data_IF_794297490510
#
_entry.id   IF_794297490510
#
_cell.length_a   1.000
_cell.length_b   1.000
_cell.length_c   1.000
_cell.angle_alpha   90.00
_cell.angle_beta   90.00
_cell.angle_gamma   90.00
#
_symmetry.space_group_name_H-M   'P 1'
#
loop_
_entity.id
_entity.type
_entity.pdbx_description
1 polymer ?
#
# COMPACT_ATOMS: atom_id res chain seq x y z
N UNK A 1 -13.46 17.54 7.54
CA UNK A 1 -12.23 18.83 6.73
C UNK A 1 -11.60 17.36 4.89
N UNK A 2 -11.30 18.65 4.62
CA UNK A 2 -10.57 18.80 3.38
C UNK A 2 -9.25 17.79 2.89
N UNK A 3 -8.98 17.16 2.10
CA UNK A 3 -7.24 16.66 2.03
C UNK A 3 -6.53 17.67 1.95
N UNK A 4 -6.74 18.62 1.46
CA UNK A 4 -5.77 20.05 1.13
C UNK A 4 -5.92 20.80 2.40
N UNK A 5 -6.68 20.03 3.27
CA UNK A 5 -6.70 21.29 4.97
C UNK A 5 -5.36 20.49 5.94
N UNK A 6 -5.17 19.23 5.39
CA UNK A 6 -4.58 18.15 6.45
C UNK A 6 -2.85 18.41 5.85
N UNK A 7 -2.49 17.94 7.09
CA UNK A 7 -0.82 18.25 6.72
C UNK A 7 -0.07 16.67 6.80
N UNK A 8 0.68 16.40 6.29
CA UNK A 8 2.11 15.21 6.28
C UNK A 8 2.12 15.10 7.80
N UNK A 9 2.38 16.60 8.59
CA UNK A 9 2.94 16.47 9.84
C UNK A 9 1.80 15.97 10.58
N UNK A 10 0.54 16.78 10.51
CA UNK A 10 -0.40 16.49 11.27
C UNK A 10 -0.48 14.53 11.64
N UNK A 11 -0.53 14.03 10.36
CA UNK A 11 -0.75 12.25 10.19
C UNK A 11 0.44 12.17 10.82
N UNK A 12 1.77 12.16 10.85
CA UNK A 12 2.77 11.93 11.12
C UNK A 12 2.65 11.80 12.70
N UNK A 13 2.32 13.16 13.24
CA UNK A 13 2.23 13.16 14.95
C UNK A 13 1.29 12.31 15.41
N UNK A 14 0.02 11.85 14.96
CA UNK A 14 -1.01 11.14 14.72
C UNK A 14 -0.41 9.83 14.97
N UNK A 15 0.68 9.19 13.98
CA UNK A 15 0.91 8.41 13.98
C UNK A 15 1.95 7.48 14.64
N UNK A 16 3.02 8.34 15.06
CA UNK A 16 3.72 8.45 16.28
C UNK A 16 3.42 8.30 18.05
N UNK A 17 2.02 9.43 17.97
CA UNK A 17 1.72 9.34 19.22
C UNK A 17 0.68 8.15 19.65
N UNK A 18 0.51 7.53 18.68
CA UNK A 18 -0.63 6.34 19.03
C UNK A 18 0.20 4.92 18.74
N UNK A 19 0.74 5.40 18.05
CA UNK A 19 1.04 3.96 17.88
C UNK A 19 1.17 2.85 16.33
N UNK A 20 0.70 3.99 15.28
CA UNK A 20 0.63 3.39 14.20
C UNK A 20 1.83 3.24 13.20
N UNK A 21 3.01 4.74 13.51
CA UNK A 21 4.28 4.34 12.68
C UNK A 21 5.27 4.88 13.90
N UNK A 22 6.40 4.41 13.87
CA UNK A 22 7.39 4.77 14.41
C UNK A 22 8.93 5.01 13.36
N UNK A 23 9.72 5.73 13.49
CA UNK A 23 10.84 5.58 12.65
C UNK A 23 11.86 4.55 13.01
N UNK A 24 12.39 3.80 12.08
CA UNK A 24 12.74 2.43 12.50
C UNK A 24 14.28 2.55 13.08
N UNK A 25 14.36 1.84 13.85
CA UNK A 25 15.95 1.92 14.99
C UNK A 25 16.05 3.21 15.43
N UNK A 26 15.14 3.80 16.47
CA UNK A 26 14.65 4.95 16.82
C UNK A 26 15.91 5.40 17.45
N UNK A 27 15.96 4.40 18.67
CA UNK A 27 16.92 4.56 19.75
C UNK A 27 18.62 4.68 19.48
N UNK A 28 18.76 4.53 18.20
CA UNK A 28 19.69 4.54 17.32
C UNK A 28 20.53 5.72 16.44
N UNK A 29 19.23 6.59 16.64
CA UNK A 29 18.93 7.90 15.72
C UNK A 29 18.14 7.54 14.46
N UNK A 30 17.50 6.35 14.15
CA UNK A 30 17.15 6.20 13.45
C UNK A 30 17.65 5.68 11.72
N UNK A 31 17.36 4.94 11.22
CA UNK A 31 17.87 5.37 9.56
C UNK A 31 16.71 5.57 8.37
N UNK A 32 17.01 6.66 7.77
CA UNK A 32 16.91 7.35 7.02
C UNK A 32 15.49 6.82 6.04
N UNK A 33 14.41 7.04 6.40
CA UNK A 33 13.44 6.54 5.30
C UNK A 33 13.11 5.11 5.90
N UNK A 34 13.32 4.50 6.42
CA UNK A 34 13.35 3.42 7.18
C UNK A 34 12.05 3.51 8.55
N UNK A 35 10.65 2.52 8.58
CA UNK A 35 9.76 3.41 9.56
C UNK A 35 9.06 1.57 9.71
N UNK A 36 8.72 1.75 11.33
CA UNK A 36 8.55 0.35 12.02
C UNK A 36 6.52 0.33 12.08
N UNK A 37 6.11 -0.32 11.89
CA UNK A 37 4.46 -0.36 12.16
C UNK A 37 4.46 -0.94 13.75
N UNK A 38 3.77 0.05 14.11
CA UNK A 38 3.86 -0.14 16.04
C UNK A 38 2.35 -1.30 16.23
N UNK A 39 1.55 -1.39 17.03
CA UNK A 39 0.29 -2.00 17.28
C UNK A 39 -0.26 -1.74 16.01
N UNK A 40 -0.98 -0.10 16.50
CA UNK A 40 -2.09 0.01 15.18
C UNK A 40 -1.51 -0.11 14.09
N UNK A 41 -0.71 -0.01 13.66
CA UNK A 41 -0.24 -0.17 12.12
C UNK A 41 -0.31 -1.37 11.90
N UNK A 42 -0.07 -2.54 12.45
CA UNK A 42 0.14 -4.06 12.05
C UNK A 42 -1.26 -4.24 11.83
N UNK A 43 -2.15 -4.29 12.96
CA UNK A 43 -3.12 -4.41 12.70
C UNK A 43 -4.03 -3.84 11.78
N UNK A 44 -3.49 -2.52 11.23
CA UNK A 44 -4.50 -1.71 9.90
C UNK A 44 -3.67 -2.27 8.91
N UNK A 45 -2.62 -2.74 8.77
CA UNK A 45 -1.68 -3.06 7.70
C UNK A 45 -2.28 -4.58 7.34
N UNK A 46 -2.45 -4.99 8.40
CA UNK A 46 -3.15 -6.99 8.29
C UNK A 46 -4.44 -6.79 7.83
N UNK A 47 -5.34 -5.87 8.17
CA UNK A 47 -6.59 -5.63 7.92
C UNK A 47 -7.04 -5.54 6.22
N UNK A 48 -5.83 -4.50 6.05
CA UNK A 48 -6.01 -3.77 4.43
C UNK A 48 -5.59 -5.46 3.49
N UNK A 49 -4.64 -5.78 3.83
CA UNK A 49 -3.94 -7.50 3.10
C UNK A 49 -5.43 -8.15 2.92
N UNK A 50 -5.99 -8.81 4.35
CA UNK A 50 -7.02 -9.43 4.62
C UNK A 50 -7.98 -8.89 3.24
N UNK A 51 -8.65 -7.51 3.42
CA UNK A 51 -10.01 -7.15 2.55
C UNK A 51 -9.35 -7.42 1.00
N UNK A 52 -8.05 -7.24 0.60
CA UNK A 52 -7.35 -7.32 -0.90
C UNK A 52 -7.54 -8.76 -0.85
N UNK A 53 -6.79 -9.56 -0.02
CA UNK A 53 -7.23 -11.21 -0.24
C UNK A 53 -8.14 -11.77 -0.14
N UNK A 54 -9.29 -11.28 0.39
CA UNK A 54 -11.10 -11.49 0.27
C UNK A 54 -11.51 -11.29 -1.04
N UNK A 55 -11.25 -10.03 -1.78
CA UNK A 55 -11.30 -9.34 -3.15
C UNK A 55 -11.24 -10.44 -3.89
N UNK A 56 -10.05 -10.30 -4.30
CA UNK A 56 -8.86 -10.30 -5.46
C UNK A 56 -8.74 -11.79 -5.29
N UNK A 57 -8.87 -12.93 -4.43
CA UNK A 57 -8.14 -13.91 -4.37
C UNK A 57 -9.77 -15.04 -3.99
N UNK A 58 -10.31 -14.86 -2.88
CA UNK A 58 -11.88 -15.51 -1.99
C UNK A 58 -12.80 -15.26 -2.92
N UNK A 59 -12.91 -14.05 -3.45
CA UNK A 59 -14.37 -13.68 -3.64
C UNK A 59 -14.35 -13.67 -5.53
N UNK A 60 -12.91 -13.98 -6.21
CA UNK A 60 -12.47 -14.48 -7.51
C UNK A 60 -12.36 -15.32 -8.27
N UNK A 61 -13.21 -16.29 -9.00
CA UNK A 61 -13.13 -16.91 -9.16
C UNK A 61 -12.09 -17.42 -10.37
N UNK A 62 -11.37 -16.46 -10.78
CA UNK A 62 -9.87 -16.71 -11.63
C UNK A 62 -8.76 -16.54 -11.19
N UNK A 63 -9.15 -16.15 -9.77
CA UNK A 63 -7.23 -15.79 -9.25
C UNK A 63 -7.67 -17.23 -8.26
N UNK A 64 -5.30 -16.90 -7.66
CA UNK A 64 -5.16 -17.66 -6.96
C UNK A 64 -3.98 -16.99 -6.34
N UNK A 65 -3.66 -17.43 -5.06
CA UNK A 65 -2.03 -16.84 -4.26
C UNK A 65 -0.98 -17.80 -4.54
N UNK A 66 -0.24 -16.89 -4.60
CA UNK A 66 1.41 -17.57 -4.55
C UNK A 66 2.04 -16.22 -3.16
N UNK A 67 3.05 -17.34 -2.74
CA UNK A 67 4.22 -16.83 -1.80
C UNK A 67 5.06 -16.56 -2.50
N UNK A 68 5.95 -16.33 -3.06
CA UNK A 68 7.65 -16.74 -3.86
C UNK A 68 8.31 -15.94 -2.87
N UNK A 69 9.83 -16.86 -2.96
CA UNK A 69 10.87 -16.17 -2.03
C UNK A 69 11.65 -14.57 -2.22
N UNK A 70 12.13 -14.15 -1.49
CA UNK A 70 12.35 -12.76 -1.59
C UNK A 70 13.86 -12.97 -2.54
N UNK A 71 14.73 -13.88 -2.06
CA UNK A 71 15.89 -14.56 -2.38
C UNK A 71 15.60 -14.94 -3.76
N UNK A 72 15.79 -14.85 -5.48
CA UNK A 72 15.65 -15.47 -6.14
C UNK A 72 16.97 -15.64 -6.93
N UNK A 73 16.98 -16.31 -8.49
CA UNK A 73 18.36 -16.67 -9.02
C UNK A 73 18.49 -15.56 -9.61
N UNK A 74 19.56 -15.09 -9.80
CA UNK A 74 20.00 -13.59 -10.71
C UNK A 74 19.52 -13.50 -12.25
N UNK A 75 19.40 -14.50 -12.54
CA UNK A 75 19.41 -14.83 -13.93
C UNK A 75 17.86 -14.22 -14.33
N UNK A 76 16.84 -14.38 -13.13
CA UNK A 76 15.78 -13.91 -13.32
C UNK A 76 15.83 -12.48 -13.88
N UNK A 77 16.54 -11.52 -13.02
CA UNK A 77 16.79 -10.11 -12.61
C UNK A 77 17.27 -10.04 -14.13
N UNK A 78 18.26 -10.67 -15.01
CA UNK A 78 18.68 -10.54 -16.13
C UNK A 78 17.20 -11.14 -17.33
N UNK A 79 16.44 -11.81 -17.15
CA UNK A 79 15.58 -11.43 -18.22
C UNK A 79 14.93 -10.65 -18.08
N UNK A 80 14.27 -10.28 -16.61
CA UNK A 80 13.31 -9.32 -16.27
C UNK A 80 14.30 -7.47 -16.93
N UNK A 81 15.58 -7.38 -17.36
CA UNK A 81 15.74 -6.37 -17.28
C UNK A 81 16.46 -5.52 -16.14
N UNK A 82 16.18 -6.02 -15.03
CA UNK A 82 16.11 -4.77 -13.59
C UNK A 82 17.83 -4.71 -13.71
N UNK A 83 18.65 -5.73 -14.00
CA UNK A 83 19.96 -5.06 -13.84
C UNK A 83 20.50 -4.49 -15.02
N UNK A 84 20.08 -4.55 -16.00
CA UNK A 84 20.41 -3.43 -17.11
C UNK A 84 19.86 -1.97 -16.74
N UNK A 85 18.35 -1.91 -16.27
CA UNK A 85 17.81 -0.60 -16.39
C UNK A 85 16.83 -0.23 -15.38
N UNK A 86 16.66 -0.97 -14.22
CA UNK A 86 16.35 -0.71 -12.83
C UNK A 86 16.84 0.39 -12.42
N UNK A 87 17.19 1.76 -13.39
CA UNK A 87 18.34 2.78 -12.41
C UNK A 87 17.47 3.97 -12.63
N UNK A 88 18.10 5.00 -11.26
CA UNK A 88 17.49 6.38 -11.70
C UNK A 88 18.79 7.03 -11.99
N UNK A 89 18.17 8.41 -13.01
CA UNK A 89 19.26 9.74 -13.34
C UNK A 89 19.83 10.46 -12.06
N UNK A 90 20.99 10.15 -11.39
CA UNK A 90 21.61 10.96 -10.59
C UNK A 90 22.60 11.71 -10.57
N UNK A 91 22.23 13.14 -10.18
CA UNK A 91 23.38 14.18 -10.59
C UNK A 91 23.44 14.54 -8.69
N UNK A 92 24.78 15.17 -8.53
CA UNK A 92 25.00 15.92 -7.07
C UNK A 92 25.00 17.61 -7.23
N UNK A 93 24.66 17.96 -6.37
CA UNK A 93 25.11 19.79 -6.36
C UNK A 93 26.34 19.83 -6.07
N UNK A 94 27.01 20.19 -6.77
CA UNK A 94 28.52 20.66 -6.35
C UNK A 94 28.51 21.56 -5.12
N UNK A 95 28.26 22.34 -4.88
CA UNK A 95 27.93 23.23 -3.53
C UNK A 95 27.67 22.70 -2.21
N UNK A 96 26.01 22.53 -2.43
CA UNK A 96 26.19 21.48 -1.02
C UNK A 96 25.96 20.26 -1.30
N UNK A 97 26.41 19.67 -1.93
CA UNK A 97 26.87 17.76 -2.11
C UNK A 97 25.09 17.37 -2.24
N UNK A 98 24.21 17.83 -2.25
CA UNK A 98 22.81 16.80 -2.20
C UNK A 98 22.59 16.65 -3.16
N UNK A 99 22.18 15.17 -3.54
CA UNK A 99 22.18 14.00 -4.41
C UNK A 99 20.57 14.58 -5.36
N UNK A 100 20.18 14.59 -6.20
CA UNK A 100 18.86 14.90 -6.99
C UNK A 100 18.70 13.70 -8.21
N UNK A 101 17.64 13.35 -8.34
CA UNK A 101 17.21 12.91 -9.82
C UNK A 101 17.23 14.07 -10.67
N UNK A 102 17.50 13.77 -11.71
CA UNK A 102 17.76 15.08 -12.92
C UNK A 102 16.17 15.31 -13.45
N UNK A 103 15.35 13.95 -13.94
CA UNK A 103 13.82 14.04 -13.71
C UNK A 103 13.28 14.33 -12.60
N UNK A 104 13.31 14.83 -11.42
CA UNK A 104 12.23 14.74 -10.59
C UNK A 104 12.81 16.40 -10.23
N UNK A 105 14.01 17.13 -10.62
CA UNK A 105 14.82 18.50 -11.12
C UNK A 105 13.58 19.25 -12.05
N UNK A 106 13.67 18.47 -13.33
CA UNK A 106 13.03 19.11 -14.41
C UNK A 106 11.86 19.10 -14.05
N UNK A 107 10.96 17.71 -13.40
CA UNK A 107 9.64 17.93 -13.64
C UNK A 107 8.82 18.94 -12.36
N UNK A 108 9.77 18.91 -11.54
CA UNK A 108 9.35 20.37 -10.12
C UNK A 108 9.47 21.50 -10.75
N UNK A 109 10.17 21.82 -12.07
CA UNK A 109 11.09 23.15 -12.32
C UNK A 109 9.86 23.66 -13.02
N UNK A 110 9.41 23.25 -14.00
CA UNK A 110 8.09 23.85 -14.77
C UNK A 110 7.36 23.06 -14.81
N UNK A 111 7.21 20.96 -14.82
CA UNK A 111 5.93 20.55 -15.47
C UNK A 111 6.61 19.58 -16.66
N UNK A 112 7.54 20.01 -16.84
CA UNK A 112 8.03 18.83 -18.19
C UNK A 112 8.29 17.38 -17.88
N UNK A 113 7.35 16.54 -18.83
CA UNK A 113 7.83 15.37 -18.87
C UNK A 113 8.84 14.95 -19.87
N UNK A 114 10.18 13.87 -18.61
CA UNK A 114 10.98 13.38 -19.39
C UNK A 114 11.01 12.51 -19.54
N UNK A 115 10.23 11.05 -19.73
CA UNK A 115 10.43 9.86 -20.03
C UNK A 115 10.89 9.76 -21.37
N UNK A 116 11.40 9.09 -21.39
CA UNK A 116 12.47 8.29 -22.46
C UNK A 116 13.48 9.15 -22.61
N UNK A 117 13.75 10.40 -22.00
CA UNK A 117 14.90 11.09 -22.13
C UNK A 117 16.34 10.79 -21.93
N UNK A 118 17.19 10.75 -22.71
CA UNK A 118 19.04 10.62 -22.56
C UNK A 118 19.32 11.45 -21.40
N UNK A 119 20.52 11.00 -20.48
CA UNK A 119 21.10 11.56 -19.62
C UNK A 119 21.28 13.00 -20.41
N UNK A 120 22.10 12.95 -21.69
CA UNK A 120 22.56 13.97 -22.09
C UNK A 120 21.34 14.96 -22.65
N UNK A 121 20.42 15.29 -22.88
CA UNK A 121 19.00 15.67 -23.11
C UNK A 121 18.70 16.30 -21.43
N UNK A 122 18.85 15.56 -21.23
CA UNK A 122 18.56 15.85 -19.39
C UNK A 122 19.64 16.72 -18.91
N UNK A 123 20.56 16.84 -18.91
CA UNK A 123 21.73 17.50 -18.84
C UNK A 123 21.78 18.55 -19.61
N UNK A 124 21.90 18.61 -20.88
CA UNK A 124 21.08 19.89 -21.89
C UNK A 124 20.58 20.78 -21.41
N UNK A 125 19.18 20.15 -20.99
CA UNK A 125 17.49 20.67 -20.46
C UNK A 125 17.90 21.69 -19.21
N UNK A 126 18.46 21.57 -18.31
CA UNK A 126 19.59 21.66 -16.77
C UNK A 126 19.78 22.64 -16.58
N UNK A 127 21.08 22.68 -17.66
CA UNK A 127 21.57 23.71 -17.90
C UNK A 127 20.98 25.00 -18.73
N UNK A 128 20.64 25.13 -19.93
CA UNK A 128 19.88 25.62 -20.64
C UNK A 128 18.65 26.83 -19.69
N UNK A 129 18.06 25.75 -19.05
CA UNK A 129 17.04 26.33 -18.38
C UNK A 129 17.61 26.86 -16.97
N UNK A 130 18.79 27.12 -16.81
CA UNK A 130 19.55 27.34 -15.06
C UNK A 130 18.53 26.99 -14.25
N UNK A 131 18.14 25.91 -14.28
CA UNK A 131 17.34 25.19 -13.00
C UNK A 131 18.55 24.93 -11.75
N UNK A 132 17.88 25.75 -10.82
CA UNK A 132 18.49 25.79 -9.45
C UNK A 132 18.74 24.65 -8.83
N UNK A 133 19.44 23.93 -7.82
CA UNK A 133 19.32 23.24 -6.57
C UNK A 133 18.47 23.86 -5.87
N UNK A 134 17.37 22.97 -5.27
CA UNK A 134 16.44 23.27 -4.72
C UNK A 134 16.77 23.21 -2.92
N UNK A 135 17.97 22.31 -2.63
CA UNK A 135 18.31 22.39 -1.46
C UNK A 135 18.89 24.40 -1.13
N UNK A 136 20.02 24.84 -2.36
CA UNK A 136 20.67 25.59 -1.81
C UNK A 136 20.97 27.07 -2.85
N UNK A 137 20.14 26.93 -4.00
CA UNK A 137 19.81 27.82 -5.23
C UNK A 137 20.65 27.59 -6.12
N UNK A 138 22.07 26.98 -5.60
CA UNK A 138 23.17 26.95 -6.73
C UNK A 138 22.94 26.28 -8.23
N UNK A 139 23.63 26.73 -9.51
CA UNK A 139 23.06 25.85 -10.36
C UNK A 139 23.99 25.04 -11.20
N UNK A 140 25.21 24.58 -10.30
CA UNK A 140 26.40 23.78 -10.69
C UNK A 140 26.20 22.54 -10.27
N UNK A 141 25.68 21.24 -11.24
CA UNK A 141 25.78 20.17 -10.71
C UNK A 141 26.83 19.18 -11.50
N UNK A 142 26.83 18.11 -10.65
CA UNK A 142 27.92 17.14 -11.96
C UNK A 142 27.33 16.63 -12.98
N UNK A 143 28.12 15.86 -13.90
CA UNK A 143 27.66 14.72 -14.58
C UNK A 143 26.35 13.82 -14.14
N UNK A 144 25.08 13.83 -14.77
CA UNK A 144 24.11 12.64 -14.64
C UNK A 144 24.61 11.20 -14.79
N UNK A 145 24.57 10.43 -13.24
CA UNK A 145 25.26 8.99 -13.50
C UNK A 145 23.36 8.21 -13.27
N UNK A 146 23.38 6.98 -13.69
CA UNK A 146 23.24 5.97 -13.88
C UNK A 146 23.46 5.23 -12.30
N UNK A 147 21.85 4.90 -11.48
CA UNK A 147 22.26 4.08 -9.77
C UNK A 147 20.84 3.15 -9.93
N UNK A 148 21.92 2.08 -10.17
CA UNK A 148 20.94 0.87 -10.06
C UNK A 148 20.30 0.44 -8.69
N UNK A 149 18.41 0.46 -8.77
CA UNK A 149 17.86 0.63 -7.28
C UNK A 149 17.82 -0.49 -6.74
N UNK A 150 18.51 -1.80 -7.88
CA UNK A 150 18.58 -2.86 -6.18
C UNK A 150 19.39 -3.31 -5.19
N UNK A 151 18.92 -3.43 -4.15
CA UNK A 151 20.06 -4.19 -2.99
C UNK A 151 20.76 -5.08 -3.73
N UNK A 152 21.64 -5.38 -3.60
CA UNK A 152 22.74 -6.53 -3.28
C UNK A 152 23.19 -7.36 -2.18
N UNK A 153 23.27 -8.16 -2.17
CA UNK A 153 23.89 -9.16 -0.91
C UNK A 153 24.63 -10.24 -1.40
N UNK A 154 25.18 -11.11 -0.77
CA UNK A 154 26.22 -12.15 -1.22
C UNK A 154 25.35 -13.62 -0.36
N UNK A 155 25.48 -14.89 -1.50
CA UNK A 155 25.13 -15.99 -0.95
C UNK A 155 26.29 -16.51 -0.39
N UNK A 156 26.64 -17.14 0.92
CA UNK A 156 27.65 -17.84 1.22
C UNK A 156 28.83 -17.35 2.11
N UNK A 157 30.02 -17.84 2.13
CA UNK A 157 30.92 -17.24 3.08
C UNK A 157 31.99 -16.50 2.31
N UNK A 158 31.87 -16.31 0.90
CA UNK A 158 32.78 -15.48 0.32
C UNK A 158 31.88 -14.49 -0.45
N UNK A 159 32.64 -12.45 -0.64
CA UNK A 159 31.99 -11.88 -1.36
C UNK A 159 32.70 -11.94 -2.65
N UNK A 160 32.49 -12.86 -3.34
CA UNK A 160 32.51 -13.19 -4.82
C UNK A 160 31.76 -12.73 -5.75
N UNK A 161 31.96 -12.30 -7.17
CA UNK A 161 30.63 -11.83 -7.93
C UNK A 161 29.80 -12.97 -8.36
N UNK A 162 30.35 -13.95 -8.10
CA UNK A 162 29.89 -15.16 -8.39
C UNK A 162 28.54 -15.75 -7.23
N UNK A 163 28.34 -15.05 -6.06
CA UNK A 163 27.68 -15.55 -4.90
C UNK A 163 26.76 -14.44 -5.22
N UNK A 164 26.65 -13.24 -5.57
CA UNK A 164 25.96 -12.09 -5.68
C UNK A 164 24.54 -12.20 -5.79
N UNK A 165 23.77 -12.08 -5.18
CA UNK A 165 22.18 -12.18 -5.16
C UNK A 165 21.91 -10.73 -4.99
N UNK A 166 20.08 -10.31 -5.58
CA UNK A 166 19.61 -9.48 -4.77
C UNK A 166 18.58 -9.70 -4.23
N UNK A 167 18.55 -8.38 -3.53
CA UNK A 167 16.63 -8.50 -3.17
C UNK A 167 15.79 -7.95 -4.01
N UNK A 168 14.73 -8.63 -4.25
CA UNK A 168 13.79 -8.36 -5.08
C UNK A 168 13.16 -6.89 -5.44
N UNK A 169 12.95 -6.38 -6.35
CA UNK A 169 12.25 -4.51 -6.51
C UNK A 169 10.70 -4.85 -6.47
N UNK A 170 10.56 -5.96 -6.70
CA UNK A 170 9.47 -6.10 -7.44
C UNK A 170 8.47 -7.52 -6.60
N UNK A 171 7.54 -7.96 -6.86
CA UNK A 171 6.57 -9.58 -6.45
C UNK A 171 6.45 -9.91 -7.89
N UNK A 172 6.40 -9.42 -8.89
CA UNK A 172 5.63 -9.86 -10.17
C UNK A 172 6.78 -10.54 -10.83
N UNK A 173 7.69 -10.97 -10.60
CA UNK A 173 8.87 -11.86 -10.58
C UNK A 173 8.91 -13.12 -10.66
N UNK A 174 8.48 -13.27 -9.48
CA UNK A 174 8.03 -14.65 -8.82
C UNK A 174 6.56 -15.33 -9.45
N UNK A 175 6.08 -14.23 -9.53
CA UNK A 175 4.75 -14.79 -10.28
C UNK A 175 4.81 -15.78 -12.03
N UNK A 176 5.76 -14.99 -12.77
CA UNK A 176 6.07 -14.95 -13.62
C UNK A 176 7.12 -16.43 -13.94
N UNK A 177 8.23 -16.50 -13.05
CA UNK A 177 8.94 -17.67 -12.55
C UNK A 177 8.15 -19.05 -12.30
N UNK A 178 6.87 -18.83 -11.85
CA UNK A 178 6.09 -20.06 -10.97
C UNK A 178 4.81 -20.09 -12.27
N UNK A 179 4.50 -19.63 -13.06
CA UNK A 179 3.88 -19.92 -13.92
C UNK A 179 2.74 -21.18 -14.26
N UNK A 180 4.02 -21.63 -15.21
CA UNK A 180 4.03 -23.09 -15.40
C UNK A 180 3.54 -24.16 -14.23
N UNK A 181 4.56 -23.92 -12.90
CA UNK A 181 3.75 -24.50 -11.56
C UNK A 181 2.78 -24.48 -11.11
N UNK A 182 2.27 -23.23 -11.04
CA UNK A 182 0.58 -22.51 -10.62
C UNK A 182 -0.55 -23.27 -11.62
N UNK A 183 -0.21 -23.03 -12.94
CA UNK A 183 -1.09 -22.98 -14.10
C UNK A 183 -1.55 -24.94 -13.94
N UNK A 184 -0.10 -25.64 -13.95
CA UNK A 184 -0.23 -27.34 -13.95
C UNK A 184 -0.68 -27.91 -12.29
N UNK A 185 -0.73 -27.35 -11.47
CA UNK A 185 -1.22 -27.63 -10.23
C UNK A 185 -2.65 -27.10 -9.80
N UNK A 186 -3.18 -26.16 -9.98
CA UNK A 186 -4.10 -25.43 -10.25
C UNK A 186 -5.08 -25.78 -11.05
N UNK A 187 -4.69 -26.28 -12.37
CA UNK A 187 -5.84 -27.00 -13.14
C UNK A 187 -6.87 -25.86 -14.22
N UNK A 188 -5.71 -24.38 -13.50
CA UNK A 188 -6.60 -23.25 -14.12
C UNK A 188 -6.43 -22.98 -15.60
N UNK A 189 -7.54 -22.79 -16.13
CA UNK A 189 -7.46 -22.48 -17.84
C UNK A 189 -7.65 -20.99 -17.97
N UNK A 190 -6.68 -20.18 -18.83
CA UNK A 190 -7.06 -19.16 -19.22
C UNK A 190 -8.34 -18.20 -19.90
N UNK A 191 -8.64 -16.86 -18.86
CA UNK A 191 -8.61 -16.25 -17.86
C UNK A 191 -7.70 -16.78 -16.71
N UNK A 192 -7.06 -16.34 -15.76
CA UNK A 192 -6.58 -16.75 -14.92
C UNK A 192 -5.34 -15.78 -14.11
N UNK A 193 -5.52 -15.49 -12.71
CA UNK A 193 -4.33 -14.93 -12.32
C UNK A 193 -3.85 -14.87 -11.03
N UNK A 194 -3.03 -15.00 -10.89
CA UNK A 194 -2.22 -15.27 -9.79
C UNK A 194 -1.22 -14.11 -8.82
N UNK A 195 -1.86 -13.73 -7.70
CA UNK A 195 -1.74 -12.81 -6.58
C UNK A 195 -0.80 -12.99 -6.05
N UNK A 196 -0.08 -12.33 -5.27
CA UNK A 196 1.16 -12.07 -4.01
C UNK A 196 0.53 -10.96 -3.51
N UNK A 197 0.81 -10.83 -2.16
CA UNK A 197 1.18 -10.04 -1.07
C UNK A 197 3.02 -9.99 -0.59
N UNK A 198 3.45 -9.15 -0.48
CA UNK A 198 5.29 -9.96 -0.52
C UNK A 198 5.81 -8.15 -0.27
N UNK A 199 7.03 -8.49 0.38
CA UNK A 199 7.78 -7.77 0.69
C UNK A 199 9.19 -7.30 -0.65
N UNK A 200 8.77 -6.03 -1.06
CA UNK A 200 10.07 -5.50 -2.39
C UNK A 200 10.73 -4.31 -1.70
N UNK A 201 11.81 -4.37 -2.47
CA UNK A 201 12.96 -3.76 -1.76
C UNK A 201 13.76 -2.46 -2.80
N UNK A 202 13.81 -1.21 -2.84
CA UNK A 202 14.17 -0.64 -4.06
C UNK A 202 15.29 0.63 -3.09
N UNK A 203 16.19 0.42 -3.33
CA UNK A 203 17.35 1.15 -3.06
C UNK A 203 17.38 2.95 -3.59
N UNK A 204 15.86 3.11 -3.29
CA UNK A 204 15.76 4.77 -3.19
C UNK A 204 16.79 5.87 -2.75
N UNK A 205 17.05 6.55 -3.50
CA UNK A 205 18.10 7.96 -3.51
C UNK A 205 17.52 9.14 -2.25
N UNK A 206 16.32 9.51 -3.22
CA UNK A 206 15.15 10.75 -2.63
C UNK A 206 14.27 9.88 -2.33
N UNK A 207 14.32 8.82 -0.94
CA UNK A 207 13.24 8.57 -0.44
C UNK A 207 12.64 9.41 0.44
N UNK A 208 11.05 9.51 0.50
CA UNK A 208 10.81 10.77 1.21
C UNK A 208 8.97 10.51 1.65
N UNK A 209 8.24 11.99 2.14
CA UNK A 209 6.97 11.85 2.26
C UNK A 209 6.49 10.53 2.95
N UNK A 210 6.95 11.13 4.11
CA UNK A 210 6.61 9.39 5.36
C UNK A 210 7.01 8.18 4.57
N UNK A 211 6.03 7.63 4.83
CA UNK A 211 6.10 5.94 3.91
C UNK A 211 5.56 6.20 2.65
N UNK A 212 5.40 6.90 2.33
CA UNK A 212 4.94 6.93 0.70
C UNK A 212 6.37 6.51 -0.26
N UNK A 213 7.19 6.94 0.05
CA UNK A 213 8.58 6.18 -0.77
C UNK A 213 10.03 6.09 0.44
N UNK A 214 9.19 4.61 0.64
CA UNK A 214 10.39 4.45 1.01
C UNK A 214 11.51 3.02 0.66
N UNK A 215 12.36 2.18 1.51
CA UNK A 215 13.48 1.31 0.71
C UNK A 215 12.99 0.04 0.73
N UNK A 216 11.90 -0.20 1.41
CA UNK A 216 11.37 -1.43 2.25
C UNK A 216 9.94 -1.17 2.24
N UNK A 217 8.96 -1.94 1.40
CA UNK A 217 7.89 -2.00 0.84
C UNK A 217 7.04 -3.34 1.21
N UNK A 218 5.33 -3.08 1.10
CA UNK A 218 5.08 -4.81 0.36
C UNK A 218 4.11 -4.08 -0.50
N UNK A 219 4.25 -4.89 -1.64
CA UNK A 219 2.92 -4.88 -2.95
C UNK A 219 2.33 -6.41 -2.20
N UNK A 220 0.95 -5.84 -3.42
CA UNK A 220 -0.12 -5.97 -3.24
C UNK A 220 -0.50 -6.40 -5.08
N UNK A 221 0.02 -7.55 -5.10
CA UNK A 221 0.21 -7.92 -6.52
C UNK A 221 0.10 -8.69 -7.64
N UNK A 222 -1.15 -8.85 -8.57
CA UNK A 222 -1.90 -9.37 -9.73
C UNK A 222 -1.13 -9.69 -10.67
N UNK A 223 -0.90 -10.75 -11.71
CA UNK A 223 -0.30 -10.77 -12.77
C UNK A 223 -1.56 -11.73 -13.34
N UNK A 224 -2.39 -11.47 -13.87
CA UNK A 224 -4.09 -11.78 -14.88
C UNK A 224 -3.24 -12.40 -15.90
N UNK A 225 -3.21 -13.81 -16.22
CA UNK A 225 -3.02 -14.14 -17.67
C UNK A 225 -3.96 -14.28 -18.61
N UNK A 226 -4.57 -13.56 -19.76
CA UNK A 226 -5.65 -13.79 -20.65
C UNK A 226 -4.74 -14.37 -22.00
N UNK A 227 -5.48 -14.65 -22.65
CA UNK A 227 -5.43 -15.15 -24.75
C UNK A 227 -5.15 -13.51 -25.05
N UNK A 228 -4.27 -13.53 -25.80
CA UNK A 228 -3.60 -12.11 -26.84
C UNK A 228 -5.12 -11.90 -27.47
N UNK A 229 -5.15 -10.88 -28.04
CA UNK A 229 -6.52 -9.78 -28.48
C UNK A 229 -7.61 -9.95 -27.53
N UNK A 230 -7.62 -10.02 -26.15
CA UNK A 230 -8.83 -9.83 -25.47
C UNK A 230 -8.52 -9.30 -23.96
N UNK A 231 -6.82 -8.34 -24.13
CA UNK A 231 -5.95 -7.79 -22.94
C UNK A 231 -7.00 -6.98 -22.69
N UNK A 232 -7.13 -6.09 -23.54
CA UNK A 232 -7.76 -4.33 -23.49
C UNK A 232 -9.48 -4.80 -22.86
N UNK A 233 -9.62 -5.45 -23.07
CA UNK A 233 -10.93 -5.95 -22.40
C UNK A 233 -10.83 -6.03 -20.73
N UNK A 234 -9.92 -7.07 -20.70
CA UNK A 234 -9.65 -7.55 -19.23
C UNK A 234 -8.70 -6.51 -18.31
N UNK A 235 -7.99 -5.37 -19.18
CA UNK A 235 -7.77 -4.49 -18.86
C UNK A 235 -8.75 -3.24 -18.07
N UNK A 236 -9.63 -2.73 -19.05
CA UNK A 236 -10.84 -2.45 -18.59
C UNK A 236 -11.70 -2.72 -17.27
N UNK A 237 -11.56 -4.00 -17.23
CA UNK A 237 -12.49 -4.67 -16.17
C UNK A 237 -11.48 -4.55 -14.92
N UNK A 238 -10.39 -4.81 -14.43
CA UNK A 238 -9.11 -4.54 -13.60
C UNK A 238 -9.12 -3.04 -13.71
N UNK A 239 -9.19 -2.64 -13.86
CA UNK A 239 -9.22 -1.20 -13.63
C UNK A 239 -10.51 -0.60 -13.58
N UNK A 240 -11.71 -0.80 -13.47
CA UNK A 240 -12.52 -0.70 -13.20
C UNK A 240 -13.04 -1.43 -11.69
N UNK A 241 -12.27 -2.97 -11.28
CA UNK A 241 -12.93 -3.13 -10.61
C UNK A 241 -11.55 -2.89 -9.07
N UNK A 242 -10.35 -2.07 -9.53
CA UNK A 242 -9.96 -1.46 -8.68
C UNK A 242 -10.45 -0.04 -7.92
N UNK A 243 -10.80 0.33 -8.79
CA UNK A 243 -10.97 1.71 -8.49
C UNK A 243 -12.58 1.41 -7.51
N UNK A 244 -13.44 0.52 -7.60
CA UNK A 244 -14.89 0.27 -7.42
C UNK A 244 -14.28 -0.49 -6.05
N UNK A 245 -13.10 -1.77 -5.94
CA UNK A 245 -12.64 -1.96 -4.57
C UNK A 245 -11.94 -0.73 -3.41
N UNK A 246 -11.22 0.24 -3.97
CA UNK A 246 -11.05 1.12 -3.54
C UNK A 246 -12.09 2.36 -2.91
N UNK A 247 -13.20 2.90 -4.00
CA UNK A 247 -14.31 3.47 -3.00
C UNK A 247 -14.87 2.50 -1.51
N UNK A 248 -15.34 1.26 -1.84
CA UNK A 248 -15.08 0.08 -0.65
C UNK A 248 -14.82 0.60 0.23
N UNK A 249 -13.26 1.12 0.52
CA UNK A 249 -12.91 1.60 1.44
C UNK A 249 -12.87 2.87 2.06
N UNK A 250 -13.95 3.29 1.47
CA UNK A 250 -14.84 4.68 1.98
C UNK A 250 -13.18 5.52 1.45
N UNK A 251 -12.20 5.57 0.39
CA UNK A 251 -11.64 6.30 -0.32
C UNK A 251 -12.68 7.48 -0.91
N UNK A 252 -12.81 8.41 -0.92
CA UNK A 252 -13.45 9.71 -2.05
C UNK A 252 -13.43 9.41 -3.28
N UNK A 253 -14.29 9.74 -3.78
CA UNK A 253 -14.16 9.89 -5.37
C UNK A 253 -13.53 11.12 -5.99
N UNK A 254 -13.80 12.49 -5.16
CA UNK A 254 -12.85 13.62 -5.79
C UNK A 254 -11.52 14.04 -4.93
N UNK A 255 -11.14 12.59 -4.20
CA UNK A 255 -9.74 12.43 -3.87
C UNK A 255 -8.93 11.46 -4.59
N UNK A 256 -9.60 11.09 -5.43
CA UNK A 256 -9.04 9.77 -6.37
C UNK A 256 -9.40 10.33 -8.30
N UNK A 257 -7.91 10.06 -8.88
CA UNK A 257 -8.09 10.65 -10.55
C UNK A 257 -7.87 9.09 -11.10
N UNK A 258 -8.12 8.99 -12.22
CA UNK A 258 -7.24 7.91 -12.96
C UNK A 258 -6.29 8.45 -14.36
N UNK A 259 -5.47 8.05 -14.13
CA UNK A 259 -4.00 9.19 -15.57
C UNK A 259 -3.86 8.16 -16.63
N UNK A 260 -4.59 7.94 -17.75
CA UNK A 260 -4.14 7.40 -18.58
C UNK A 260 -2.72 7.63 -18.85
N UNK A 261 -1.72 6.58 -19.31
CA UNK A 261 -0.36 7.14 -20.09
C UNK A 261 -0.62 7.35 -21.40
N UNK A 262 0.08 8.56 -21.57
CA UNK A 262 0.22 8.54 -23.20
C UNK A 262 1.37 7.86 -23.70
N UNK A 263 1.10 7.19 -25.26
CA UNK A 263 2.28 6.45 -25.92
C UNK A 263 3.46 6.46 -25.85
N UNK A 264 3.70 7.85 -25.18
CA UNK A 264 5.59 8.62 -25.46
C UNK A 264 5.68 7.86 -23.71
N UNK A 265 4.78 7.63 -22.75
CA UNK A 265 5.27 7.08 -21.41
C UNK A 265 5.31 6.04 -20.74
N UNK A 266 4.46 5.37 -22.23
CA UNK A 266 4.43 3.78 -22.13
C UNK A 266 5.62 2.93 -22.14
N UNK A 267 5.98 2.03 -20.78
CA UNK A 267 6.95 1.23 -20.69
C UNK A 267 7.04 0.57 -21.98
N UNK A 268 8.75 0.11 -22.31
CA UNK A 268 8.93 -0.95 -23.42
C UNK A 268 8.18 -2.20 -23.46
N UNK A 269 7.43 -2.63 -22.33
CA UNK A 269 6.76 -3.68 -22.17
C UNK A 269 5.03 -3.76 -22.69
N UNK A 270 4.77 -2.63 -22.17
CA UNK A 270 3.51 -2.05 -21.59
C UNK A 270 2.65 -1.56 -22.97
N UNK A 271 1.64 -2.00 -23.18
CA UNK A 271 0.63 -1.59 -24.52
C UNK A 271 -0.68 -0.50 -23.67
N UNK A 272 -0.51 -0.47 -22.61
CA UNK A 272 -1.51 0.19 -21.87
C UNK A 272 -1.26 0.72 -20.54
N UNK A 273 -0.94 1.65 -19.68
CA UNK A 273 -1.19 1.82 -18.53
C UNK A 273 -1.61 2.69 -18.12
N UNK A 274 -2.61 2.32 -16.61
CA UNK A 274 -3.40 3.86 -16.10
C UNK A 274 -2.88 3.91 -14.86
N UNK A 275 -2.37 4.91 -14.15
CA UNK A 275 -2.12 5.47 -12.75
C UNK A 275 -3.29 5.63 -12.27
N UNK A 276 -3.84 5.14 -10.73
CA UNK A 276 -4.88 5.68 -9.49
C UNK A 276 -3.77 6.59 -8.85
N UNK A 277 -4.16 7.83 -9.38
CA UNK A 277 -3.62 9.00 -8.00
C UNK A 277 -4.65 9.47 -7.61
N UNK A 278 -4.14 9.92 -5.95
CA UNK A 278 -4.74 9.84 -4.77
C UNK A 278 -4.00 11.75 -4.27
N UNK A 279 -5.19 12.17 -3.61
CA UNK A 279 -4.81 13.67 -3.75
C UNK A 279 -3.99 13.23 -1.92
N UNK A 280 -3.12 13.28 -1.89
CA UNK A 280 -2.32 13.10 -0.50
C UNK A 280 -2.19 14.55 0.11
N UNK A 281 -1.72 14.52 1.30
CA UNK A 281 -1.44 16.19 2.03
C UNK A 281 -0.60 16.92 1.27
N UNK A 282 0.47 16.42 0.77
CA UNK A 282 1.70 16.71 -0.92
C UNK A 282 1.17 17.04 -1.76
N UNK A 283 -0.14 16.98 -2.50
CA UNK A 283 -0.74 16.97 -3.91
C UNK A 283 -0.93 15.19 -3.83
N UNK A 284 -1.47 15.75 -5.45
CA UNK A 284 -1.64 14.07 -5.83
C UNK A 284 -0.16 13.22 -6.17
N UNK A 285 -0.85 12.19 -6.29
CA UNK A 285 0.82 11.15 -6.15
C UNK A 285 -0.29 9.64 -6.36
N UNK A 286 0.43 9.28 -7.00
CA UNK A 286 0.38 7.61 -7.82
C UNK A 286 0.04 6.60 -6.57
N UNK A 287 -1.00 6.05 -6.63
CA UNK A 287 -1.65 4.99 -5.75
C UNK A 287 -1.56 3.42 -6.15
N UNK A 288 -1.53 3.73 -7.29
CA UNK A 288 -1.51 2.57 -8.12
C UNK A 288 -1.55 2.23 -9.27
N UNK A 289 -0.79 1.69 -9.53
CA UNK A 289 -0.83 0.98 -10.91
C UNK A 289 -1.98 -0.31 -12.17
N UNK A 290 -2.07 0.19 -13.16
CA UNK A 290 -2.97 -0.93 -13.92
C UNK A 290 -1.78 -1.01 -14.93
N UNK A 291 -1.28 -1.81 -15.88
CA UNK A 291 -0.91 -2.33 -17.23
C UNK A 291 -0.98 -3.33 -17.21
N UNK A 292 -1.00 -3.08 -18.88
CA UNK A 292 -1.19 -4.13 -19.96
C UNK A 292 0.27 -4.68 -20.47
N UNK A 293 0.92 -5.59 -19.75
CA UNK A 293 2.80 -6.29 -19.86
C UNK A 293 2.28 -6.73 -21.39
N UNK A 294 1.74 -6.94 -22.10
CA UNK A 294 1.71 -8.02 -23.12
C UNK A 294 2.20 -9.65 -22.65
N UNK A 295 2.84 -10.20 -23.65
CA UNK A 295 3.57 -11.36 -23.60
C UNK A 295 4.49 -10.84 -22.93
N UNK A 296 5.52 -9.65 -22.74
CA UNK A 296 6.29 -9.45 -22.57
C UNK A 296 7.67 -9.88 -21.49
N UNK A 297 6.89 -10.38 -20.47
CA UNK A 297 7.83 -11.09 -19.10
C UNK A 297 7.61 -12.69 -19.20
N UNK A 298 6.94 -13.38 -19.39
CA UNK A 298 6.80 -14.25 -20.20
C UNK A 298 7.93 -15.03 -21.51
N UNK A 299 7.61 -14.57 -21.76
CA UNK A 299 8.91 -14.33 -23.65
C UNK A 299 10.34 -14.33 -23.21
N UNK A 300 10.80 -13.18 -22.09
CA UNK A 300 11.79 -13.02 -21.67
C UNK A 300 12.16 -14.13 -21.10
N UNK A 301 11.53 -14.85 -19.99
CA UNK A 301 11.90 -16.19 -19.10
C UNK A 301 12.22 -16.72 -20.22
N UNK A 302 11.44 -17.49 -21.14
CA UNK A 302 11.47 -18.30 -22.14
C UNK A 302 12.72 -18.38 -22.77
N UNK A 303 13.36 -16.66 -23.59
CA UNK A 303 14.35 -16.62 -24.13
C UNK A 303 15.58 -17.26 -23.23
N UNK A 304 15.37 -16.67 -22.09
CA UNK A 304 16.84 -16.56 -20.88
C UNK A 304 16.50 -18.31 -20.42
N UNK A 305 15.88 -18.36 -20.33
CA UNK A 305 15.68 -19.69 -18.98
C UNK A 305 15.61 -21.18 -20.32
N UNK A 306 15.44 -20.93 -21.78
CA UNK A 306 14.84 -21.87 -22.61
C UNK A 306 13.74 -23.15 -22.25
N UNK A 307 13.25 -22.33 -20.97
CA UNK A 307 11.76 -23.41 -20.55
C UNK A 307 10.59 -22.89 -21.33
N UNK A 308 9.63 -23.64 -21.87
CA UNK A 308 8.25 -23.37 -22.29
C UNK A 308 7.52 -22.92 -21.36
N UNK A 309 6.76 -21.70 -21.60
CA UNK A 309 5.62 -21.08 -20.44
C UNK A 309 4.68 -20.61 -21.60
N UNK A 310 4.67 -21.13 -23.21
CA UNK A 310 3.01 -21.02 -24.04
C UNK A 310 2.42 -22.06 -22.76
N UNK A 311 1.06 -21.34 -22.88
CA UNK A 311 -0.53 -22.22 -22.98
C UNK A 311 -0.72 -22.57 -23.55
N UNK A 312 -1.22 -24.09 -23.63
CA UNK A 312 -1.76 -24.96 -25.05
C UNK A 312 -3.38 -24.70 -23.98
N UNK A 313 -4.16 -24.09 -25.50
CA UNK A 313 -5.46 -24.38 -24.85
C UNK A 313 -6.22 -25.81 -25.48
N UNK A 314 -6.68 -26.49 -24.72
CA UNK A 314 -6.82 -27.75 -25.01
C UNK A 314 -8.79 -28.11 -26.14
N UNK A 315 -9.21 -26.60 -25.93
CA UNK A 315 -10.49 -26.24 -26.78
C UNK A 315 -9.97 -25.87 -27.95
N UNK A 316 -9.27 -25.31 -27.92
CA UNK A 316 -9.18 -24.71 -29.85
C UNK A 316 -7.89 -25.58 -30.10
N UNK A 317 -6.89 -26.31 -28.93
CA UNK A 317 -5.60 -27.02 -29.54
C UNK A 317 -4.58 -25.94 -30.19
N UNK A 318 -4.76 -24.80 -29.86
CA UNK A 318 -3.93 -23.42 -29.85
C UNK A 318 -3.01 -23.56 -29.08
N UNK A 319 -1.43 -22.76 -29.17
CA UNK A 319 -0.38 -22.62 -28.31
C UNK A 319 -0.41 -21.28 -28.54
N UNK A 320 -0.19 -20.49 -27.00
CA UNK A 320 0.25 -18.77 -27.40
C UNK A 320 1.29 -18.71 -25.87
N UNK A 321 1.81 -17.65 -26.16
CA UNK A 321 2.41 -16.85 -24.74
C UNK A 321 1.19 -16.12 -24.09
N UNK A 322 0.66 -16.27 -23.21
CA UNK A 322 -0.06 -15.31 -22.50
C UNK A 322 -0.27 -13.90 -22.41
N UNK A 323 -0.39 -13.07 -22.39
CA UNK A 323 -0.83 -11.59 -22.78
C UNK A 323 -1.03 -11.75 -20.60
N UNK A 324 -0.86 -10.39 -20.24
CA UNK A 324 -0.64 -10.31 -18.85
C UNK A 324 -1.32 -8.56 -18.14
N UNK A 325 -1.98 -8.37 -17.46
CA UNK A 325 -2.97 -7.31 -16.70
C UNK A 325 -2.54 -7.18 -15.14
N UNK A 326 -1.47 -6.16 -15.11
CA UNK A 326 -1.41 -6.34 -13.48
C UNK A 326 -1.69 -4.94 -12.87
N UNK A 327 -2.49 -5.35 -12.06
CA UNK A 327 -2.98 -4.59 -10.79
C UNK A 327 -1.61 -4.05 -10.23
N UNK A 328 -1.09 -3.40 -9.65
CA UNK A 328 -0.18 -3.52 -8.52
C UNK A 328 -0.12 -2.26 -7.62
N UNK A 329 -0.21 -2.51 -6.48
CA UNK A 329 0.05 -1.63 -5.24
C UNK A 329 0.45 -1.71 -4.07
N UNK A 330 0.98 -0.34 -3.47
CA UNK A 330 1.92 -0.58 -2.95
C UNK A 330 1.32 -0.65 -1.56
N UNK A 331 1.50 -1.21 -0.54
CA UNK A 331 0.62 -1.35 0.77
C UNK A 331 1.01 0.28 1.90
N UNK A 332 1.82 0.26 1.47
CA UNK A 332 2.26 1.61 2.79
C UNK A 332 1.58 2.83 1.71
N UNK A 333 1.49 2.74 0.44
CA UNK A 333 0.65 4.15 -0.17
C UNK A 333 -0.74 3.97 -0.10
N UNK A 334 -1.31 2.64 0.39
CA UNK A 334 -2.61 3.20 0.37
C UNK A 334 -2.95 3.10 1.52
N UNK A 335 -2.06 2.50 2.85
CA UNK A 335 -2.23 2.75 4.45
C UNK A 335 -2.13 4.43 4.58
N UNK A 336 -1.50 5.11 3.85
CA UNK A 336 -0.77 6.62 4.07
C UNK A 336 -2.35 7.19 3.26
N UNK A 337 -3.33 6.80 2.13
CA UNK A 337 -4.39 6.94 1.75
C UNK A 337 -5.14 7.09 2.79
N UNK A 338 -5.55 5.88 2.91
CA UNK A 338 -6.08 5.69 4.26
C UNK A 338 -6.48 6.20 5.40
N UNK A 339 -5.20 6.50 5.98
CA UNK A 339 -5.34 7.38 7.06
C UNK A 339 -5.33 8.99 6.63
N UNK A 340 -5.24 9.72 5.51
CA UNK A 340 -5.36 10.63 5.33
C UNK A 340 -6.96 10.90 5.21
N UNK A 341 -7.80 9.84 4.58
CA UNK A 341 -9.44 10.04 4.31
C UNK A 341 -9.56 9.79 5.30
N UNK A 342 -9.17 9.05 6.89
CA UNK A 342 -9.72 8.54 7.63
C UNK A 342 -9.63 9.88 8.87
N UNK A 343 -8.40 10.64 8.66
CA UNK A 343 -8.04 11.63 9.37
C UNK A 343 -9.36 12.65 9.72
N UNK A 344 -9.83 13.31 10.75
CA UNK A 344 -10.77 14.56 11.06
C UNK A 344 -10.83 15.23 12.08
N UNK A 345 -10.81 16.56 12.38
CA UNK A 345 -10.56 17.35 13.49
C UNK A 345 -12.11 17.92 13.74
N UNK A 346 -12.96 17.50 14.15
CA UNK A 346 -14.15 17.99 14.29
C UNK A 346 -14.69 18.76 15.86
N UNK A 347 -15.04 20.21 15.37
CA UNK A 347 -15.59 21.24 16.77
C UNK A 347 -16.55 20.55 17.47
N UNK A 348 -16.44 20.23 18.35
CA UNK A 348 -18.20 19.70 19.26
C UNK A 348 -17.95 21.23 19.72
N UNK A 349 -17.75 22.23 20.81
CA UNK A 349 -18.11 23.23 21.04
C UNK A 349 -17.58 24.37 20.90
N UNK A 350 -17.88 25.04 20.36
CA UNK A 350 -17.23 26.01 19.81
C UNK A 350 -16.89 27.77 20.94
N UNK A 351 -17.79 27.14 21.73
CA UNK A 351 -17.91 28.62 22.86
C UNK A 351 -16.69 27.92 23.84
N UNK A 352 -16.22 26.66 24.12
CA UNK A 352 -15.14 26.11 24.93
C UNK A 352 -13.57 25.36 24.20
N UNK A 353 -14.09 25.91 22.90
CA UNK A 353 -12.60 25.45 21.69
C UNK A 353 -12.87 24.03 22.21
N UNK A 354 -13.80 23.01 22.61
CA UNK A 354 -13.71 21.52 22.63
C UNK A 354 -14.00 20.59 21.51
N UNK A 355 -12.49 20.18 21.05
CA UNK A 355 -12.48 19.61 19.49
C UNK A 355 -11.96 18.05 19.73
N UNK A 356 -12.60 17.49 18.78
CA UNK A 356 -12.44 15.91 18.75
C UNK A 356 -11.34 15.56 17.95
N UNK A 357 -9.85 14.93 17.73
CA UNK A 357 -9.38 14.84 16.56
C UNK A 357 -10.45 13.04 16.31
N UNK A 358 -10.69 12.26 15.25
CA UNK A 358 -11.05 11.23 14.73
C UNK A 358 -10.83 10.87 13.59
N UNK A 359 -10.65 9.10 13.36
CA UNK A 359 -10.22 8.78 12.47
C UNK A 359 -11.11 7.66 11.97
N UNK A 360 -12.30 7.97 10.79
CA UNK A 360 -13.20 7.58 10.18
C UNK A 360 -12.81 6.12 9.41
N UNK A 361 -11.93 5.34 9.74
CA UNK A 361 -11.93 4.07 9.07
C UNK A 361 -13.03 3.10 9.02
N UNK A 362 -13.22 2.77 7.70
CA UNK A 362 -14.51 1.58 7.23
C UNK A 362 -13.79 0.76 8.79
N UNK A 363 -15.39 0.42 9.45
CA UNK A 363 -15.42 -0.80 10.75
C UNK A 363 -14.37 -1.98 9.64
N UNK A 364 -14.54 -2.50 9.27
CA UNK A 364 -13.35 -3.73 8.30
C UNK A 364 -12.24 -3.57 8.68
N UNK A 365 -11.88 -2.60 7.88
CA UNK A 365 -10.34 -2.17 8.21
C UNK A 365 -9.44 -1.24 9.63
N UNK A 366 -10.27 -1.00 10.58
CA UNK A 366 -9.93 -0.57 11.90
C UNK A 366 -9.31 -1.17 12.84
N UNK A 367 -7.91 -1.01 13.30
CA UNK A 367 -7.35 -1.17 14.06
C UNK A 367 -8.05 -2.92 14.84
N UNK A 368 -8.92 -1.41 16.04
CA UNK A 368 -10.14 -2.73 17.00
C UNK A 368 -11.13 -2.80 16.33
N UNK A 369 -11.99 -3.58 16.63
CA UNK A 369 -13.47 -3.63 15.93
C UNK A 369 -14.73 -2.92 17.06
N UNK A 370 -14.23 -3.09 18.29
CA UNK A 370 -14.73 -2.34 19.93
C UNK A 370 -13.50 -2.50 20.38
N UNK A 371 -14.16 -1.05 21.30
CA UNK A 371 -13.64 -1.41 22.99
C UNK A 371 -14.54 -1.32 24.06
N UNK A 372 -14.21 -2.20 24.88
CA UNK A 372 -14.84 -2.37 26.17
C UNK A 372 -14.44 -1.45 26.80
N UNK A 373 -15.45 -0.77 27.95
CA UNK A 373 -14.75 0.34 28.63
C UNK A 373 -15.92 0.32 29.78
N UNK A 374 -15.51 -0.19 31.03
CA UNK A 374 -16.56 -0.19 32.16
C UNK A 374 -16.38 0.75 32.59
N UNK A 375 -17.41 1.36 33.04
CA UNK A 375 -18.16 2.82 33.38
C UNK A 375 -17.33 3.05 34.81
N UNK A 376 -17.25 1.71 35.72
CA UNK A 376 -16.23 2.22 36.63
C UNK A 376 -15.83 0.75 36.82
N UNK A 377 -14.57 1.10 37.34
CA UNK A 377 -13.46 -0.02 38.07
C UNK A 377 -14.34 -1.03 38.71
N UNK A 378 -15.20 -1.09 39.84
CA UNK A 378 -16.13 -2.23 40.45
C UNK A 378 -16.72 -2.92 39.35
N UNK A 379 -16.67 -2.48 37.81
CA UNK A 379 -16.97 -3.13 37.22
C UNK A 379 -16.30 -4.35 36.36
N UNK A 380 -15.44 -3.95 36.67
CA UNK A 380 -14.21 -4.62 35.61
C UNK A 380 -14.35 -5.99 35.18
N UNK A 381 -14.74 -7.11 36.40
CA UNK A 381 -15.05 -8.59 36.33
C UNK A 381 -15.87 -8.24 35.41
N UNK A 382 -16.82 -8.00 35.24
CA UNK A 382 -17.54 -8.62 33.95
C UNK A 382 -17.54 -7.98 32.58
N UNK A 383 -16.89 -6.87 32.96
CA UNK A 383 -16.68 -6.01 31.33
C UNK A 383 -15.35 -7.00 30.64
N UNK A 384 -14.59 -7.67 31.60
CA UNK A 384 -13.75 -8.57 31.11
C UNK A 384 -14.34 -9.67 31.11
N UNK A 385 -15.27 -10.02 31.29
CA UNK A 385 -16.05 -11.44 31.01
C UNK A 385 -16.83 -10.88 29.34
N UNK A 386 -17.27 -9.55 28.71
CA UNK A 386 -17.66 -9.16 27.72
C UNK A 386 -16.53 -8.44 26.74
N UNK A 387 -15.51 -8.34 27.23
CA UNK A 387 -13.98 -8.61 26.63
C UNK A 387 -13.74 -9.97 25.70
N UNK A 388 -13.35 -11.03 27.11
CA UNK A 388 -13.00 -12.69 26.57
C UNK A 388 -13.90 -13.23 25.76
N UNK A 389 -15.02 -12.61 25.29
CA UNK A 389 -16.38 -13.33 24.87
C UNK A 389 -16.02 -12.53 22.86
N UNK A 390 -15.86 -11.44 22.96
CA UNK A 390 -15.79 -10.41 21.87
C UNK A 390 -14.64 -10.66 21.42
N UNK A 391 -13.26 -11.28 22.14
CA UNK A 391 -11.74 -11.27 21.51
C UNK A 391 -11.78 -12.54 20.97
N UNK A 392 -12.10 -13.90 21.19
CA UNK A 392 -12.36 -14.75 20.53
C UNK A 392 -12.68 -14.60 18.61
N UNK A 393 -13.30 -14.13 18.56
CA UNK A 393 -13.41 -13.18 17.06
C UNK A 393 -13.21 -12.44 16.41
N UNK A 394 -12.46 -11.00 17.41
CA UNK A 394 -12.73 -9.78 17.26
C UNK A 394 -10.92 -9.39 17.72
N UNK A 395 -10.24 -8.34 17.16
CA UNK A 395 -9.40 -7.31 17.64
C UNK A 395 -10.18 -6.51 18.23
N UNK A 396 -10.33 -6.58 19.61
CA UNK A 396 -11.00 -5.76 21.26
C UNK A 396 -9.74 -4.84 21.99
N UNK A 397 -10.29 -3.97 22.33
CA UNK A 397 -9.81 -2.75 22.93
C UNK A 397 -10.53 -3.06 24.34
N UNK A 398 -9.25 -2.67 25.76
CA UNK A 398 -10.06 -2.49 27.05
C UNK A 398 -9.17 -1.46 27.31
N UNK A 399 -10.38 -0.76 27.87
CA UNK A 399 -9.71 0.67 29.16
C UNK A 399 -10.49 0.90 30.43
N UNK A 400 -10.13 0.81 31.40
CA UNK A 400 -10.31 0.97 32.43
C UNK A 400 -9.61 2.80 33.02
N UNK A 401 -8.95 3.14 32.40
CA UNK A 401 -8.04 4.24 32.87
C UNK A 401 -8.87 6.24 32.52
N UNK A 402 -8.61 6.38 33.45
CA UNK A 402 -9.79 7.68 33.62
C UNK A 402 -10.91 8.03 33.56
N UNK A 403 -11.63 8.68 33.56
CA UNK A 403 -13.16 9.18 32.84
C UNK A 403 -13.04 8.78 31.45
N UNK A 404 -15.04 8.01 31.50
CA UNK A 404 -15.86 7.70 30.31
C UNK A 404 -15.33 8.59 29.35
N UNK A 405 -15.48 9.87 29.29
CA UNK A 405 -15.77 10.71 28.15
C UNK A 405 -13.92 10.88 27.42
N UNK A 406 -12.60 10.29 28.71
CA UNK A 406 -11.26 10.70 27.68
C UNK A 406 -11.60 9.18 27.16
N UNK A 407 -11.78 8.13 27.72
CA UNK A 407 -11.35 7.13 26.66
C UNK A 407 -12.37 6.61 25.50
N UNK A 408 -13.59 7.36 25.18
CA UNK A 408 -14.25 7.46 24.18
C UNK A 408 -13.08 8.58 23.26
N UNK A 409 -12.42 9.35 23.71
CA UNK A 409 -11.64 10.59 23.09
C UNK A 409 -10.92 9.49 22.24
N UNK A 410 -9.73 8.87 23.45
CA UNK A 410 -8.57 7.80 23.17
C UNK A 410 -9.25 6.97 21.99
N UNK A 411 -10.32 6.08 21.84
CA UNK A 411 -11.11 4.99 20.75
C UNK A 411 -11.30 6.25 19.73
N UNK A 412 -11.65 7.79 19.72
CA UNK A 412 -12.03 7.83 18.27
C UNK A 412 -10.78 8.60 17.98
N UNK A 413 -9.63 9.15 18.44
CA UNK A 413 -8.30 9.02 17.79
C UNK A 413 -7.62 8.13 17.18
N UNK A 414 -7.51 7.26 17.35
CA UNK A 414 -7.56 5.57 16.91
C UNK A 414 -8.17 4.79 15.56
N UNK A 415 -9.44 5.42 15.76
CA UNK A 415 -10.32 5.16 15.01
C UNK A 415 -11.13 3.45 15.21
N UNK A 416 -11.65 3.61 16.22
CA UNK A 416 -12.23 2.43 17.00
C UNK A 416 -13.78 2.68 16.44
N UNK A 417 -14.13 1.83 15.82
CA UNK A 417 -15.44 2.23 15.72
C UNK A 417 -17.00 2.14 16.34
N UNK A 418 -16.94 1.06 17.72
CA UNK A 418 -17.81 1.14 18.79
C UNK A 418 -17.14 0.64 19.83
N UNK A 419 -18.02 1.68 20.74
CA UNK A 419 -17.28 1.95 21.96
C UNK A 419 -18.67 1.06 23.15
N UNK A 420 -18.15 0.01 23.69
CA UNK A 420 -18.99 -0.61 24.50
C UNK A 420 -19.00 -0.70 25.93
N UNK A 421 -20.00 0.43 26.47
CA UNK A 421 -19.91 0.36 27.86
C UNK A 421 -20.62 -0.61 29.18
N UNK A 422 -20.19 -1.32 29.79
CA UNK A 422 -20.54 -2.14 30.95
C UNK A 422 -20.85 -1.18 31.86
N UNK A 423 -21.77 -0.55 32.22
CA UNK A 423 -22.59 -0.07 33.28
C UNK A 423 -23.25 -0.26 34.33
N UNK A 424 -23.83 0.19 35.50
CA UNK A 424 -24.30 -0.29 36.84
C UNK A 424 -25.75 -0.95 36.31
N UNK A 425 -26.69 -0.39 35.31
CA UNK A 425 -27.84 -1.33 34.93
C UNK A 425 -27.38 -2.54 33.67
N UNK A 426 -26.03 -2.42 33.60
CA UNK A 426 -25.65 -4.00 32.24
C UNK A 426 -25.83 -4.94 33.36
N UNK A 427 -25.56 -4.85 35.13
CA UNK A 427 -25.85 -6.20 36.13
C UNK A 427 -27.03 -6.54 36.10
N UNK A 428 -28.31 -5.34 35.73
CA UNK A 428 -29.53 -6.19 36.04
C UNK A 428 -30.00 -6.48 34.87
N UNK A 429 -29.81 -5.87 33.84
CA UNK A 429 -30.49 -6.28 32.37
C UNK A 429 -29.32 -6.98 31.25
N UNK A 430 -28.56 -7.11 31.44
CA UNK A 430 -27.27 -8.36 31.36
C UNK A 430 -27.44 -7.48 29.53
N UNK A 431 -27.61 -5.99 29.71
CA UNK A 431 -27.41 -5.47 28.20
C UNK A 431 -26.28 -4.01 28.81
N UNK A 432 -25.98 -3.75 27.36
CA UNK A 432 -24.87 -2.67 27.57
C UNK A 432 -25.06 -1.91 26.55
N UNK A 433 -24.21 -0.61 26.72
CA UNK A 433 -24.41 0.42 25.79
C UNK A 433 -23.39 0.63 24.90
N UNK A 434 -23.76 0.48 23.40
CA UNK A 434 -22.69 0.68 22.61
C UNK A 434 -22.60 1.79 21.59
N UNK A 435 -21.73 2.59 21.70
CA UNK A 435 -21.66 3.95 21.31
C UNK A 435 -20.89 3.80 19.67
N UNK A 436 -21.80 4.54 19.02
CA UNK A 436 -21.13 4.47 17.42
C UNK A 436 -20.14 5.87 17.22
N UNK A 437 -18.89 5.66 16.86
CA UNK A 437 -17.49 6.26 16.34
C UNK A 437 -18.29 8.09 15.81
N UNK A 438 -18.79 7.91 14.25
CA UNK A 438 -18.86 8.99 13.67
C UNK A 438 -20.37 9.74 14.23
N UNK A 439 -21.39 8.86 14.80
CA UNK A 439 -22.78 9.50 15.08
C UNK A 439 -22.61 10.05 16.17
N UNK A 440 -21.85 9.61 17.03
CA UNK A 440 -21.73 9.67 18.49
C UNK A 440 -23.22 8.63 19.48
N UNK A 441 -24.06 8.85 18.55
CA UNK A 441 -24.97 8.37 18.92
C UNK A 441 -24.75 6.37 19.76
N UNK A 442 -25.65 6.44 20.82
CA UNK A 442 -25.72 5.47 22.05
C UNK A 442 -26.97 4.47 21.55
N UNK A 443 -27.21 3.23 21.63
CA UNK A 443 -27.91 2.18 21.87
C UNK A 443 -27.47 1.23 22.79
N UNK A 444 -28.31 0.84 23.12
CA UNK A 444 -28.96 -0.43 24.21
C UNK A 444 -28.81 -1.88 23.58
N UNK A 445 -28.25 -2.60 23.72
CA UNK A 445 -28.06 -3.94 23.35
C UNK A 445 -28.04 -4.73 23.94
N UNK A 446 -28.48 -6.09 23.93
CA UNK A 446 -28.32 -7.61 24.93
C UNK A 446 -26.83 -8.44 24.54
N UNK A 447 -26.08 -8.31 25.40
CA UNK A 447 -24.74 -8.89 25.81
C UNK A 447 -24.54 -10.19 25.11
N UNK A 448 -25.45 -10.77 24.23
CA UNK A 448 -25.28 -12.21 23.70
C UNK A 448 -25.99 -11.70 21.77
N UNK A 449 -26.14 -10.94 21.75
CA UNK A 449 -26.27 -10.37 20.60
C UNK A 449 -24.85 -8.98 19.94
N UNK A 450 -23.91 -8.96 20.43
CA UNK A 450 -23.04 -8.03 20.38
C UNK A 450 -21.94 -8.71 19.46
N UNK A 451 -22.21 -10.26 19.30
CA UNK A 451 -21.14 -10.25 18.46
C UNK A 451 -21.28 -10.74 17.40
N UNK A 452 -22.81 -10.73 17.51
CA UNK A 452 -23.93 -10.62 15.40
C UNK A 452 -23.99 -8.77 14.85
N UNK A 453 -23.91 -8.29 15.85
CA UNK A 453 -24.32 -6.68 15.74
C UNK A 453 -22.28 -6.32 15.12
N UNK A 454 -21.25 -7.12 15.71
CA UNK A 454 -20.29 -6.34 15.39
C UNK A 454 -20.08 -7.17 13.69
N UNK A 455 -20.21 -8.41 13.57
CA UNK A 455 -20.17 -9.25 12.63
C UNK A 455 -20.86 -8.35 11.42
N UNK A 456 -21.95 -7.83 11.00
CA UNK A 456 -22.44 -6.99 10.41
C UNK A 456 -21.96 -5.86 9.90
N UNK A 457 -21.30 -5.27 10.87
CA UNK A 457 -20.75 -4.02 10.82
C UNK A 457 -19.48 -4.43 10.26
N UNK A 458 -18.54 -5.09 10.26
CA UNK A 458 -17.20 -5.51 9.90
C UNK A 458 -17.41 -5.88 8.92
N UNK A 459 -18.42 -6.72 8.26
CA UNK A 459 -18.12 -7.18 6.75
C UNK A 459 -18.12 -6.24 5.52
N UNK A 460 -17.11 -6.75 4.98
CA UNK A 460 -16.71 -6.22 3.70
C UNK A 460 -17.98 -6.18 2.40
#
# INVERSE_FOLDING_TARGET
MDNSEKTLDQLVALCKGRGFVYPGSEIYGGLANTWDYGPLGVELKENIKKAWRKKFIQENPYNVGLDSAILMNPQTWVASGHLGGFSDPLMDCCECKTRHRADDLIESFDGTNVAGWSNEEMSAYIKEHNIPCPNCGAHNFTDIRQFNLMFKTFQGVTEDAKDEIYLRPETAQGIFTNFANVQRTTRKKIPFGVAQVGKSFRNEITPGKFIFRVREFEQMELEFFCKPGTDLEWFDYWRSFCRDWLYSLNINKDNLRLRDHDPEELCFYSKATTDFEYKFPFGWGELWGVADRTDYDLTQHIKTSGKNLEYFDQATGEKYVPYVIEPSLGVERLFLALLTEAYDEEMLDEEKNDKRIVMHFHPAIAPFKAAVLPLSKKLNEQATEVFAMLSKKFNIDYDDAGSIGKRYRRQDEIGTPYCITYDFDSVEDNSVTVRDRDTMEQVRLPIDELVKFIEEKVEF
#
